data_IF_360541492459
#
_entry.id   IF_360541492459
#
_cell.length_a   1.000
_cell.length_b   1.000
_cell.length_c   1.000
_cell.angle_alpha   90.00
_cell.angle_beta   90.00
_cell.angle_gamma   90.00
#
_symmetry.space_group_name_H-M   'P 1'
#
loop_
_entity.id
_entity.type
_entity.pdbx_description
1 polymer ?
#
# COMPACT_ATOMS: atom_id res chain seq x y z
N UNK A 1 16.45 -2.10 1.58
CA UNK A 1 15.52 -0.77 1.78
C UNK A 1 14.48 -1.50 2.29
N UNK A 2 13.70 -0.95 3.17
CA UNK A 2 11.99 -1.29 3.53
C UNK A 2 11.59 -1.15 2.56
N UNK A 3 10.40 -1.64 3.15
CA UNK A 3 9.06 -1.52 2.11
C UNK A 3 8.59 -0.10 1.63
N UNK A 4 8.51 -0.17 3.00
CA UNK A 4 7.82 1.81 3.18
C UNK A 4 8.59 2.48 2.40
N UNK A 5 9.73 2.59 2.10
CA UNK A 5 10.57 3.73 0.95
C UNK A 5 10.37 3.70 0.16
N UNK A 6 10.31 2.27 -0.57
CA UNK A 6 9.73 1.62 -2.21
C UNK A 6 8.41 2.35 -2.48
N UNK A 7 7.84 2.23 -1.45
CA UNK A 7 6.34 1.70 -2.15
C UNK A 7 6.22 3.97 -1.95
N UNK A 8 6.51 4.40 -1.03
CA UNK A 8 6.56 5.67 -0.92
C UNK A 8 6.85 6.49 -2.24
N UNK A 9 8.35 6.03 -2.36
CA UNK A 9 8.89 6.35 -4.27
C UNK A 9 7.61 5.94 -5.82
N UNK A 10 6.80 4.92 -5.60
CA UNK A 10 5.86 4.55 -6.15
C UNK A 10 4.92 5.57 -6.29
N UNK A 11 4.19 6.16 -5.27
CA UNK A 11 3.32 6.92 -5.12
C UNK A 11 3.55 8.27 -5.67
N UNK A 12 4.96 9.14 -5.07
CA UNK A 12 5.14 10.30 -5.43
C UNK A 12 5.17 9.89 -7.35
N UNK A 13 5.56 9.12 -7.85
CA UNK A 13 5.85 9.07 -9.68
C UNK A 13 4.65 8.63 -10.43
N UNK A 14 3.23 8.18 -9.01
CA UNK A 14 2.02 7.94 -9.51
C UNK A 14 1.39 9.13 -10.17
N UNK A 15 0.81 9.08 -11.02
CA UNK A 15 -0.45 10.36 -11.66
C UNK A 15 -1.12 10.96 -10.82
N UNK A 16 -1.58 12.22 -10.81
CA UNK A 16 -1.82 13.11 -9.68
C UNK A 16 -3.36 12.26 -8.89
N UNK A 17 -4.34 11.91 -10.75
CA UNK A 17 -5.41 11.07 -10.53
C UNK A 17 -5.63 10.02 -9.60
N UNK A 18 -4.11 9.26 -9.68
CA UNK A 18 -4.63 7.98 -9.20
C UNK A 18 -3.92 7.68 -7.61
N UNK A 19 -3.33 8.78 -7.29
CA UNK A 19 -3.19 9.45 -5.81
C UNK A 19 -4.51 10.07 -5.02
N UNK A 20 -5.23 10.84 -5.75
CA UNK A 20 -6.28 11.43 -5.32
C UNK A 20 -7.91 10.14 -5.14
N UNK A 21 -7.51 9.18 -6.33
CA UNK A 21 -8.42 8.43 -5.61
C UNK A 21 -7.86 6.85 -4.55
N UNK A 22 -6.22 6.60 -4.49
CA UNK A 22 -6.00 6.24 -3.95
C UNK A 22 -5.97 6.92 -2.54
N UNK A 23 -6.50 7.84 -1.79
CA UNK A 23 -6.64 8.58 -0.82
C UNK A 23 -8.28 8.37 -0.49
N UNK A 24 -8.82 8.32 -1.70
CA UNK A 24 -10.39 8.29 -1.04
C UNK A 24 -10.55 6.62 -0.44
N UNK A 25 -9.89 6.39 -1.07
CA UNK A 25 -9.48 4.56 -0.82
C UNK A 25 -9.15 3.97 0.49
N UNK A 26 -8.35 4.57 0.86
CA UNK A 26 -7.40 4.97 2.04
C UNK A 26 -8.05 4.17 3.35
N UNK A 27 -9.17 4.49 3.81
CA UNK A 27 -9.95 4.32 4.62
C UNK A 27 -10.79 2.83 4.64
N UNK A 28 -11.10 2.35 3.18
CA UNK A 28 -11.43 1.30 2.68
C UNK A 28 -10.43 0.08 2.72
N UNK A 29 -9.10 0.13 3.41
CA UNK A 29 -7.91 -0.72 3.53
C UNK A 29 -8.20 -1.72 4.59
N UNK A 30 -8.06 -3.10 4.19
CA UNK A 30 -8.02 -3.72 5.65
C UNK A 30 -6.46 -4.64 4.48
N UNK A 31 -5.73 -3.84 5.94
CA UNK A 31 -4.18 -5.04 5.78
C UNK A 31 -4.25 -6.34 6.55
N UNK A 32 -4.10 -7.20 5.75
CA UNK A 32 -4.37 -8.62 6.12
C UNK A 32 -3.15 -9.58 6.66
N UNK A 33 -1.61 -8.96 5.61
CA UNK A 33 -0.19 -9.20 6.25
C UNK A 33 0.73 -8.44 6.28
N UNK A 34 1.14 -7.99 7.66
CA UNK A 34 2.23 -6.83 7.84
C UNK A 34 3.67 -7.24 7.77
N UNK A 35 4.78 -7.24 7.40
CA UNK A 35 6.14 -7.52 7.46
C UNK A 35 6.84 -6.49 6.49
N UNK A 36 8.69 -6.32 7.02
CA UNK A 36 8.99 -5.89 6.99
C UNK A 36 9.47 -5.70 5.35
N UNK A 37 9.13 -6.68 4.60
CA UNK A 37 9.12 -7.27 3.09
C UNK A 37 8.13 -7.13 2.23
N UNK A 38 7.26 -7.34 3.10
CA UNK A 38 5.78 -7.28 2.49
C UNK A 38 4.63 -7.44 2.74
N UNK A 39 3.39 -6.09 2.39
CA UNK A 39 2.32 -5.83 2.81
C UNK A 39 1.13 -6.71 1.95
N UNK A 40 0.50 -7.09 2.29
CA UNK A 40 -1.03 -7.47 1.47
C UNK A 40 -2.31 -7.08 2.47
N UNK A 41 -2.99 -6.67 1.47
CA UNK A 41 -4.47 -5.94 2.47
C UNK A 41 -5.70 -6.02 0.87
N UNK A 42 -6.63 -6.17 1.32
CA UNK A 42 -8.04 -6.17 0.87
C UNK A 42 -8.66 -4.45 0.71
N UNK A 43 -9.15 -4.32 -0.13
CA UNK A 43 -9.65 -3.13 -0.72
C UNK A 43 -10.81 -2.84 -1.00
N UNK A 44 -12.16 -2.07 -0.54
CA UNK A 44 -13.28 -1.61 -0.76
C UNK A 44 -13.91 -3.12 -0.45
N UNK A 45 -13.95 -3.24 0.85
CA UNK A 45 -14.43 -4.40 1.18
C UNK A 45 -14.33 -5.99 0.54
N UNK A 46 -12.95 -6.21 0.46
CA UNK A 46 -12.29 -7.55 -0.41
C UNK A 46 -12.63 -7.14 -2.30
N UNK A 47 -13.13 -6.29 -2.62
CA UNK A 47 -13.14 -6.05 -4.41
C UNK A 47 -11.91 -6.15 -4.80
N UNK A 48 -10.80 -5.58 -4.27
CA UNK A 48 -9.27 -5.57 -4.80
C UNK A 48 -8.63 -6.02 -3.89
N UNK A 49 -7.77 -7.31 -3.72
CA UNK A 49 -6.65 -7.62 -3.01
C UNK A 49 -5.37 -7.25 -3.88
N UNK A 50 -4.33 -6.37 -2.80
CA UNK A 50 -3.01 -6.09 -3.52
C UNK A 50 -1.79 -7.27 -2.32
N UNK A 51 -1.37 -7.16 -3.10
CA UNK A 51 0.50 -7.25 -2.44
C UNK A 51 1.35 -6.64 -3.16
N UNK A 52 1.97 -6.02 -1.71
CA UNK A 52 3.19 -5.17 -2.26
C UNK A 52 4.25 -5.68 -1.88
N UNK A 53 5.43 -6.45 -2.34
CA UNK A 53 6.60 -6.76 -1.89
C UNK A 53 8.00 -6.66 -2.42
N UNK A 54 8.78 -7.06 -1.42
CA UNK A 54 10.32 -6.29 -1.78
C UNK A 54 11.24 -7.17 -2.49
N UNK A 55 11.49 -7.22 -3.84
CA UNK A 55 12.29 -8.36 -4.01
C UNK A 55 13.94 -7.96 -4.91
N UNK A 56 14.35 -8.48 -4.72
CA UNK A 56 16.38 -7.99 -4.63
C UNK A 56 16.17 -6.76 -4.81
N UNK A 57 15.86 -5.88 -3.48
CA UNK A 57 15.48 -4.63 -3.22
C UNK A 57 14.67 -3.68 -4.08
N UNK A 58 14.35 -3.68 -4.76
CA UNK A 58 13.25 -3.16 -5.84
C UNK A 58 11.21 -3.60 -5.24
N UNK A 59 10.51 -2.47 -5.19
CA UNK A 59 8.90 -2.61 -4.94
C UNK A 59 8.71 -4.00 -6.58
N UNK A 60 7.98 -5.11 -5.57
CA UNK A 60 7.07 -5.25 -7.01
C UNK A 60 5.68 -5.66 -6.52
N UNK A 61 4.58 -5.35 -7.04
CA UNK A 61 3.45 -4.90 -6.92
C UNK A 61 2.22 -5.95 -7.13
N UNK A 62 1.25 -6.34 -6.77
CA UNK A 62 0.78 -7.00 -7.49
C UNK A 62 -1.24 -6.51 -6.89
N UNK A 63 -1.69 -6.01 -7.61
CA UNK A 63 -3.22 -6.02 -7.33
C UNK A 63 -3.93 -6.75 -8.75
N UNK A 64 -5.64 -7.25 -7.88
CA UNK A 64 -6.48 -8.28 -8.62
C UNK A 64 -7.41 -6.95 -9.60
N UNK A 65 -6.96 -5.93 -9.40
CA UNK A 65 -8.16 -4.86 -10.42
C UNK A 65 -7.46 -4.57 -11.44
N UNK A 66 -8.43 -4.37 -12.36
CA UNK A 66 -8.16 -4.53 -13.96
C UNK A 66 -6.70 -3.56 -14.73
N UNK A 67 -6.13 -2.55 -13.76
CA UNK A 67 -5.46 -1.91 -13.98
C UNK A 67 -3.55 -2.48 -13.73
N UNK A 68 -3.91 -3.17 -12.06
CA UNK A 68 -2.56 -3.52 -11.18
C UNK A 68 -2.99 -5.17 -12.35
N UNK A 69 -3.88 -6.00 -12.97
CA UNK A 69 -3.49 -7.10 -13.55
C UNK A 69 -2.60 -6.83 -14.82
N UNK A 70 -2.59 -5.40 -15.25
CA UNK A 70 -1.68 -5.05 -16.02
C UNK A 70 -0.16 -4.34 -15.88
N UNK A 71 0.05 -4.29 -14.91
CA UNK A 71 1.30 -4.39 -14.34
C UNK A 71 1.11 -2.73 -13.79
N UNK A 72 -0.21 -1.81 -13.57
CA UNK A 72 0.25 -0.53 -13.58
C UNK A 72 0.15 -0.15 -11.95
N UNK A 73 0.23 0.46 -11.31
CA UNK A 73 0.66 0.91 -9.78
C UNK A 73 -0.86 1.72 -9.81
N UNK A 74 -1.93 1.12 -9.50
CA UNK A 74 -3.09 1.58 -9.14
C UNK A 74 -3.45 2.35 -8.27
N UNK A 75 -4.63 2.57 -8.09
CA UNK A 75 -5.67 3.41 -6.70
C UNK A 75 -5.30 2.68 -5.71
N UNK A 76 -5.52 1.31 -5.85
CA UNK A 76 -5.11 0.45 -4.48
C UNK A 76 -4.19 0.47 -4.04
N UNK A 77 -3.42 0.48 -5.31
CA UNK A 77 -1.76 0.26 -4.45
C UNK A 77 -1.37 1.49 -3.46
N UNK A 78 -1.56 2.43 -4.03
CA UNK A 78 -1.63 3.66 -3.47
C UNK A 78 -2.48 3.95 -2.12
N UNK A 79 -3.47 3.30 -2.01
CA UNK A 79 -4.87 3.41 -0.83
C UNK A 79 -3.61 2.37 0.06
N UNK A 80 -3.34 1.05 -0.41
CA UNK A 80 -2.34 0.22 0.40
C UNK A 80 -1.18 1.15 1.09
N UNK A 81 -0.78 1.70 0.19
CA UNK A 81 0.73 2.82 0.74
C UNK A 81 0.51 3.74 1.63
N UNK A 82 -0.65 4.27 1.98
CA UNK A 82 -1.40 5.26 2.39
C UNK A 82 -1.54 4.56 4.21
N UNK A 83 -2.61 3.45 4.01
CA UNK A 83 -2.68 2.90 4.99
C UNK A 83 -1.97 2.21 6.08
N UNK A 84 -0.58 1.89 5.33
CA UNK A 84 0.52 1.37 5.70
C UNK A 84 1.00 2.12 6.51
N UNK A 85 1.71 3.56 6.01
CA UNK A 85 2.08 4.65 6.64
C UNK A 85 1.45 4.71 7.99
N UNK A 86 -0.14 4.63 8.10
CA UNK A 86 -1.10 5.21 9.00
C UNK A 86 -0.88 4.45 10.59
N UNK A 87 -0.76 3.13 10.40
CA UNK A 87 -0.64 1.72 10.74
C UNK A 87 1.11 2.02 11.66
N UNK A 88 2.20 2.50 10.56
CA UNK A 88 3.57 2.70 11.16
C UNK A 88 3.38 4.07 12.75
N UNK A 89 2.83 4.94 11.99
CA UNK A 89 2.75 5.97 12.97
C UNK A 89 1.82 5.70 14.15
N UNK A 90 0.82 4.64 14.29
CA UNK A 90 -0.02 4.36 15.31
C UNK A 90 0.34 3.59 16.21
N UNK A 91 1.37 2.38 15.96
CA UNK A 91 2.40 1.60 16.43
C UNK A 91 3.86 2.13 17.55
N UNK A 92 4.16 3.41 16.42
CA UNK A 92 4.98 4.00 17.11
C UNK A 92 4.28 5.16 18.94
N UNK A 93 3.37 5.86 18.37
CA UNK A 93 2.61 6.08 19.30
C UNK A 93 2.60 5.11 20.71
N UNK A 94 1.45 4.18 19.81
CA UNK A 94 1.22 3.13 21.48
C UNK A 94 2.54 2.70 22.16
N UNK A 95 3.76 2.59 21.37
CA UNK A 95 4.61 2.40 22.33
C UNK A 95 5.77 3.29 23.54
N UNK A 96 4.69 4.81 23.09
CA UNK A 96 5.13 5.51 24.32
C UNK A 96 4.69 5.83 25.60
N UNK A 97 3.54 4.89 25.21
CA UNK A 97 2.69 5.10 26.83
C UNK A 97 2.80 3.70 27.42
N UNK A 98 3.85 3.02 27.50
CA UNK A 98 4.67 1.96 28.24
C UNK A 98 5.87 2.00 29.07
#
# INVERSE_FOLDING_TARGET
MLIGELAETQVWLAAPQVVEQGEELEESVQVVRYAPTVVTAEVAGGAAHVELRVVDGSLAWFCTCGEGRRGVFCAHCVATTLARRRLLVQSACRRTDR
#
